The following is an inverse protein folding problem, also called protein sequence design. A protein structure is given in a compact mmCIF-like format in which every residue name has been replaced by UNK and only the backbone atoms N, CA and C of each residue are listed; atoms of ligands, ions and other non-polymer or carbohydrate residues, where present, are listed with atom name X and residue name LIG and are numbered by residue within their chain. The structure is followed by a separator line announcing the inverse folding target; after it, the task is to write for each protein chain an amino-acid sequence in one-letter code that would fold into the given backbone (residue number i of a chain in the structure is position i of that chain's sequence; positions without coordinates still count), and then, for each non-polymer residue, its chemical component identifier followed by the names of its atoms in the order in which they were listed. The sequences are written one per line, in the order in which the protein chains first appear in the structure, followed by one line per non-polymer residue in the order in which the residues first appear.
data_IF_198749193660
#
_entry.id   IF_198749193660
#
_cell.length_a   1.000
_cell.length_b   1.000
_cell.length_c   1.000
_cell.angle_alpha   90.00
_cell.angle_beta   90.00
_cell.angle_gamma   90.00
#
_symmetry.space_group_name_H-M   'P 1'
#
loop_
_entity.id
_entity.type
_entity.pdbx_description
1 polymer ?
#
# COMPACT_ATOMS: atom_id res chain seq x y z
N UNK A 1 45.64 -16.74 37.65
CA UNK A 1 45.90 -15.07 36.82
C UNK A 1 44.32 -15.15 36.48
N UNK A 2 43.97 -13.84 37.37
CA UNK A 2 42.55 -13.32 37.11
C UNK A 2 43.20 -12.28 35.62
N UNK A 3 42.21 -12.65 34.71
CA UNK A 3 41.79 -11.26 33.58
C UNK A 3 40.25 -10.97 33.14
N UNK A 4 39.73 -10.02 33.84
CA UNK A 4 38.48 -9.51 33.14
C UNK A 4 38.60 -8.49 32.34
N UNK A 5 37.65 -9.13 30.96
CA UNK A 5 37.46 -8.38 30.05
C UNK A 5 36.24 -7.74 30.17
N UNK A 6 36.29 -6.76 30.55
CA UNK A 6 34.60 -5.95 30.94
C UNK A 6 34.54 -5.39 29.33
N UNK A 7 33.78 -5.44 28.38
CA UNK A 7 33.65 -5.13 27.60
C UNK A 7 32.21 -3.83 27.14
N UNK A 8 32.77 -2.58 27.06
CA UNK A 8 32.00 -1.37 27.63
C UNK A 8 30.72 -1.59 26.07
N UNK A 9 29.70 -1.58 26.29
CA UNK A 9 28.54 -1.46 25.06
C UNK A 9 28.27 0.02 24.91
N UNK A 10 28.91 0.54 24.56
CA UNK A 10 28.40 2.24 24.09
C UNK A 10 27.29 2.21 23.48
N UNK A 11 26.14 2.55 24.15
CA UNK A 11 24.73 2.85 23.64
C UNK A 11 24.62 4.06 22.53
N UNK A 12 24.95 3.78 21.10
CA UNK A 12 24.80 4.54 19.88
C UNK A 12 23.02 5.61 20.13
N UNK A 13 23.43 6.27 20.89
CA UNK A 13 22.14 7.50 20.85
C UNK A 13 21.74 7.97 19.84
N UNK A 14 21.28 6.78 18.86
CA UNK A 14 20.59 7.30 16.94
C UNK A 14 19.77 8.74 17.21
N UNK A 15 20.35 9.81 16.72
CA UNK A 15 19.85 11.08 16.84
C UNK A 15 18.86 10.86 15.84
N UNK A 16 17.38 10.72 16.21
CA UNK A 16 16.41 10.90 14.94
C UNK A 16 16.52 12.50 14.56
N UNK A 17 16.94 12.85 13.86
CA UNK A 17 16.56 14.26 13.28
C UNK A 17 15.30 14.06 12.45
N UNK A 18 14.58 15.14 12.86
CA UNK A 18 13.37 15.41 12.69
C UNK A 18 12.81 15.84 10.99
N UNK A 19 12.28 15.06 10.69
CA UNK A 19 12.15 15.44 9.25
C UNK A 19 10.92 16.19 9.21
N UNK A 20 11.03 17.52 8.37
CA UNK A 20 9.72 18.37 8.69
C UNK A 20 9.03 17.42 8.30
N UNK A 21 7.83 18.13 9.40
CA UNK A 21 6.50 17.50 9.03
C UNK A 21 5.61 17.60 7.88
N UNK A 22 5.61 16.39 6.65
CA UNK A 22 5.09 16.86 6.15
C UNK A 22 3.75 17.54 6.20
N UNK A 23 2.83 18.77 6.19
CA UNK A 23 1.60 19.44 6.15
C UNK A 23 0.70 18.62 6.31
N UNK A 24 -0.03 18.38 7.76
CA UNK A 24 -0.89 17.07 7.83
C UNK A 24 -1.99 17.13 7.40
N UNK A 25 -1.96 16.00 6.26
CA UNK A 25 -2.97 16.26 5.17
C UNK A 25 -4.36 15.70 5.73
N UNK A 26 -5.56 16.44 5.55
CA UNK A 26 -6.71 16.03 5.94
C UNK A 26 -7.24 15.26 4.61
N UNK A 27 -7.27 13.97 5.03
CA UNK A 27 -8.02 12.95 4.30
C UNK A 27 -9.74 12.50 4.10
N UNK A 28 -10.53 13.21 5.25
CA UNK A 28 -11.89 12.88 5.55
C UNK A 28 -11.62 13.29 6.78
N UNK A 29 -13.55 13.14 7.05
CA UNK A 29 -14.20 13.76 8.28
C UNK A 29 -14.90 12.22 8.92
N UNK A 30 -14.47 12.30 10.74
CA UNK A 30 -15.22 11.71 10.96
C UNK A 30 -17.05 11.82 11.27
N UNK A 31 -18.00 11.49 11.32
CA UNK A 31 -19.35 11.76 10.97
C UNK A 31 -19.94 11.72 12.67
N UNK A 32 -21.02 12.30 13.14
CA UNK A 32 -21.40 11.93 14.11
C UNK A 32 -21.92 10.53 14.58
N UNK A 33 -22.37 9.86 13.44
CA UNK A 33 -22.86 8.01 13.71
C UNK A 33 -21.12 7.38 13.50
N UNK A 34 -21.19 6.75 14.76
CA UNK A 34 -19.67 6.23 15.42
C UNK A 34 -19.22 5.48 14.21
N UNK A 35 -19.83 5.40 13.02
CA UNK A 35 -18.86 4.58 11.94
C UNK A 35 -19.09 4.76 10.79
N UNK A 36 -18.90 6.43 10.84
CA UNK A 36 -19.31 7.05 9.00
C UNK A 36 -18.39 7.34 8.99
N UNK A 37 -17.52 7.76 7.84
CA UNK A 37 -16.25 8.61 7.69
C UNK A 37 -16.76 9.10 5.85
N UNK A 38 -16.35 10.21 5.96
CA UNK A 38 -16.18 11.08 4.20
C UNK A 38 -15.09 11.56 4.11
N UNK A 39 -15.16 11.73 2.99
CA UNK A 39 -13.86 11.59 2.14
C UNK A 39 -13.63 13.32 2.34
N UNK A 40 -12.74 14.39 2.19
CA UNK A 40 -12.54 15.83 2.52
C UNK A 40 -12.33 16.55 1.37
N UNK A 41 -12.73 15.98 -0.13
CA UNK A 41 -12.74 16.38 -1.47
C UNK A 41 -13.81 16.34 -1.71
N UNK A 42 -14.58 17.95 -2.30
CA UNK A 42 -15.86 18.15 -2.86
C UNK A 42 -16.12 17.18 -3.91
N UNK A 43 -15.93 16.73 -4.75
CA UNK A 43 -15.87 15.56 -5.91
C UNK A 43 -16.87 14.56 -4.94
N UNK A 44 -16.43 14.36 -4.08
CA UNK A 44 -16.52 12.71 -3.35
C UNK A 44 -17.28 13.24 -1.83
N UNK A 45 -18.07 14.80 -1.73
CA UNK A 45 -18.87 14.84 -0.95
C UNK A 45 -19.84 13.33 -0.72
N UNK A 46 -20.41 12.80 -1.72
CA UNK A 46 -21.84 11.93 -1.36
C UNK A 46 -21.13 10.71 -1.13
N UNK A 47 -19.88 10.06 -1.10
CA UNK A 47 -19.50 9.46 -0.73
C UNK A 47 -19.12 8.75 1.24
N UNK A 48 -19.92 7.79 1.46
CA UNK A 48 -19.35 7.50 2.74
C UNK A 48 -19.05 6.16 2.78
N UNK A 49 -18.40 6.11 3.46
CA UNK A 49 -17.58 4.40 4.07
C UNK A 49 -17.93 4.27 5.74
N UNK A 50 -18.26 2.87 6.02
CA UNK A 50 -18.37 2.28 7.00
C UNK A 50 -16.85 1.70 7.99
N UNK A 51 -15.99 2.12 7.46
CA UNK A 51 -14.44 2.11 7.97
C UNK A 51 -13.42 2.88 7.11
N UNK A 52 -13.04 3.48 8.48
CA UNK A 52 -11.78 4.90 8.25
C UNK A 52 -10.51 3.52 6.96
N UNK A 53 -10.48 2.29 7.09
CA UNK A 53 -9.51 1.68 6.16
C UNK A 53 -10.04 1.77 4.47
N UNK A 54 -11.47 1.84 4.53
CA UNK A 54 -12.18 1.79 3.10
C UNK A 54 -11.84 3.37 2.78
N UNK A 55 -11.71 4.57 4.20
CA UNK A 55 -11.87 5.85 3.36
C UNK A 55 -10.34 6.24 3.04
N UNK A 56 -9.40 5.69 3.39
CA UNK A 56 -7.76 5.85 3.43
C UNK A 56 -8.14 5.11 2.09
N UNK A 57 -8.46 3.92 1.65
CA UNK A 57 -8.24 3.55 0.78
C UNK A 57 -8.33 4.12 -0.62
N UNK A 58 -9.52 4.26 0.15
CA UNK A 58 -10.30 5.76 -1.34
C UNK A 58 -9.40 6.82 -1.78
N UNK A 59 -9.35 7.35 -0.70
CA UNK A 59 -7.70 8.70 -0.82
C UNK A 59 -6.96 8.51 -1.48
N UNK A 60 -6.61 6.92 -1.19
CA UNK A 60 -4.89 6.30 -1.77
C UNK A 60 -4.93 5.97 -3.39
N UNK A 61 -6.80 6.09 -3.91
CA UNK A 61 -6.56 5.61 -5.18
C UNK A 61 -7.58 6.36 -5.73
N UNK A 62 -7.89 7.45 -5.27
CA UNK A 62 -8.55 8.75 -5.97
C UNK A 62 -7.96 9.81 -6.09
N UNK A 63 -7.20 10.71 -4.86
CA UNK A 63 -6.59 11.41 -4.22
C UNK A 63 -5.19 11.79 -4.43
N UNK A 64 -4.62 10.49 -4.10
CA UNK A 64 -3.60 10.69 -4.06
C UNK A 64 -2.08 11.23 -4.94
N UNK A 65 -1.06 11.80 -5.22
CA UNK A 65 -0.50 12.57 -6.50
C UNK A 65 0.90 11.84 -6.63
N UNK A 66 0.92 10.72 -6.28
CA UNK A 66 2.40 10.03 -6.70
C UNK A 66 1.54 8.43 -6.34
N UNK A 67 1.08 7.79 -6.84
CA UNK A 67 0.44 6.64 -6.75
C UNK A 67 1.33 5.70 -7.51
N UNK A 68 1.83 4.96 -6.34
CA UNK A 68 2.68 3.61 -7.26
C UNK A 68 1.62 2.79 -7.95
N UNK A 69 1.69 2.04 -9.00
CA UNK A 69 0.74 1.54 -9.70
C UNK A 69 1.29 0.02 -10.05
N UNK A 70 0.76 -0.84 -9.43
CA UNK A 70 1.16 -2.59 -9.68
C UNK A 70 0.73 -3.08 -10.28
N UNK A 71 1.72 -4.04 -11.39
CA UNK A 71 1.68 -4.54 -12.39
C UNK A 71 2.27 -5.84 -12.20
N UNK A 72 1.25 -6.35 -13.47
CA UNK A 72 1.65 -7.94 -13.09
C UNK A 72 3.21 -8.16 -13.54
N UNK A 73 3.95 -9.14 -13.18
CA UNK A 73 5.45 -9.38 -13.40
C UNK A 73 5.55 -10.48 -14.60
N UNK A 74 5.16 -11.63 -14.83
CA UNK A 74 4.63 -12.02 -16.21
C UNK A 74 4.70 -11.49 -17.64
N UNK A 75 5.95 -11.82 -17.85
CA UNK A 75 5.42 -11.43 -19.68
C UNK A 75 4.43 -11.62 -20.49
N UNK A 76 4.05 -11.56 -21.51
CA UNK A 76 2.77 -11.70 -21.75
C UNK A 76 1.73 -11.88 -21.70
N UNK A 77 1.62 -11.39 -20.18
CA UNK A 77 0.36 -11.22 -19.77
C UNK A 77 -0.65 -9.77 -20.10
N UNK A 78 -1.99 -10.04 -20.07
CA UNK A 78 -2.69 -9.17 -20.34
C UNK A 78 -2.07 -7.69 -19.32
N UNK A 79 -2.20 -7.90 -18.14
CA UNK A 79 -1.93 -7.04 -17.40
C UNK A 79 -0.49 -7.03 -16.54
N UNK A 80 0.72 -7.17 -17.47
CA UNK A 80 2.05 -6.91 -17.49
C UNK A 80 2.45 -5.31 -17.93
N UNK A 81 3.06 -5.01 -18.09
CA UNK A 81 3.82 -3.54 -18.79
C UNK A 81 5.25 -4.15 -19.47
N UNK A 82 5.15 -5.04 -19.37
CA UNK A 82 6.68 -6.31 -19.81
C UNK A 82 6.32 -6.35 -21.82
N UNK A 83 6.98 -5.92 -22.78
CA UNK A 83 7.50 -6.40 -24.05
C UNK A 83 6.63 -7.80 -24.36
N UNK A 84 5.66 -7.76 -25.16
CA UNK A 84 4.57 -8.74 -25.34
C UNK A 84 3.55 -8.91 -24.46
N UNK A 85 3.48 -8.36 -23.27
CA UNK A 85 1.83 -8.02 -22.82
C UNK A 85 1.27 -7.10 -23.36
N UNK A 86 -0.42 -7.27 -22.82
CA UNK A 86 -1.25 -5.87 -23.26
C UNK A 86 -1.04 -4.68 -22.91
N UNK A 87 -1.66 -3.85 -23.16
CA UNK A 87 -1.57 -2.46 -22.51
C UNK A 87 -2.60 -2.47 -21.20
N UNK A 88 -2.24 -3.21 -20.58
CA UNK A 88 -2.86 -4.00 -19.16
C UNK A 88 -3.23 -3.07 -18.20
N UNK A 89 -4.29 -2.73 -17.94
CA UNK A 89 -4.61 -2.35 -17.00
C UNK A 89 -3.94 -2.35 -15.42
N UNK A 90 -3.16 -1.47 -14.94
CA UNK A 90 -2.81 -1.80 -13.73
C UNK A 90 -3.64 -2.36 -12.56
N UNK A 91 -3.16 -2.51 -11.35
CA UNK A 91 -3.60 -2.62 -9.96
C UNK A 91 -4.31 -1.72 -9.41
N UNK A 92 -3.39 -0.23 -10.02
CA UNK A 92 -3.78 0.56 -9.30
C UNK A 92 -2.77 0.50 -8.00
N UNK A 93 -3.48 1.05 -7.24
CA UNK A 93 -2.52 1.25 -5.75
C UNK A 93 -2.52 -0.38 -4.57
N UNK A 94 -3.41 -1.37 -5.46
CA UNK A 94 -3.46 -2.21 -4.65
C UNK A 94 -2.55 -3.79 -5.06
N UNK A 95 -1.74 -3.58 -3.99
CA UNK A 95 -0.61 -4.90 -4.65
C UNK A 95 -1.06 -6.02 -3.79
N UNK A 96 -2.45 -5.91 -2.89
CA UNK A 96 -2.80 -7.25 -2.43
C UNK A 96 -3.66 -7.90 -4.09
N UNK A 97 -4.11 -7.48 -4.89
CA UNK A 97 -4.79 -7.84 -5.67
C UNK A 97 -4.03 -8.02 -7.38
N UNK A 98 -2.56 -7.56 -7.08
CA UNK A 98 -2.06 -8.32 -8.04
C UNK A 98 -1.60 -9.14 -7.31
N UNK A 99 -1.06 -9.59 -6.38
CA UNK A 99 -0.50 -10.91 -5.49
C UNK A 99 -1.61 -11.64 -5.95
N UNK A 100 -2.84 -11.78 -5.05
CA UNK A 100 -4.06 -12.39 -5.55
C UNK A 100 -4.20 -12.73 -7.35
N UNK A 101 -3.63 -11.97 -7.74
CA UNK A 101 -3.91 -12.48 -9.80
C UNK A 101 -2.49 -13.11 -9.72
N UNK A 102 -1.59 -13.08 -9.35
CA UNK A 102 -0.17 -13.68 -9.58
C UNK A 102 -0.69 -15.26 -9.25
N UNK A 103 -0.92 -15.41 -7.86
CA UNK A 103 -1.20 -16.65 -7.50
C UNK A 103 -2.24 -17.18 -8.06
N UNK A 104 -3.41 -17.01 -8.64
CA UNK A 104 -4.87 -17.48 -9.23
C UNK A 104 -4.65 -17.86 -10.67
N UNK A 105 -3.88 -16.78 -11.10
CA UNK A 105 -3.68 -16.83 -12.83
C UNK A 105 -2.59 -17.71 -13.23
N UNK A 106 -0.84 -17.60 -12.25
CA UNK A 106 0.17 -18.11 -12.78
C UNK A 106 0.77 -18.96 -12.17
N UNK A 107 0.29 -19.39 -10.68
CA UNK A 107 1.05 -20.60 -9.69
C UNK A 107 -0.35 -21.03 -9.64
N UNK A 108 -1.28 -21.14 -10.03
CA UNK A 108 -2.44 -22.46 -9.89
C UNK A 108 -2.17 -23.78 -10.87
N UNK A 109 -1.26 -23.99 -11.63
CA UNK A 109 -1.12 -24.45 -12.42
C UNK A 109 0.10 -25.45 -12.52
N UNK A 110 0.54 -25.36 -10.94
CA UNK A 110 1.01 -26.52 -10.54
C UNK A 110 0.30 -27.83 -9.54
N UNK A 111 -1.08 -28.08 -9.96
CA UNK A 111 -1.86 -29.08 -9.19
C UNK A 111 -2.64 -29.78 -10.32
N UNK A 112 -2.10 -30.52 -11.56
CA UNK A 112 -2.97 -31.55 -12.02
C UNK A 112 -1.68 -32.60 -12.41
N UNK A 113 -2.03 -33.53 -11.07
CA UNK A 113 -1.49 -35.14 -11.58
C UNK A 113 -0.90 -35.37 -10.16
N UNK A 114 -2.59 -36.27 -9.42
CA UNK A 114 -2.59 -37.56 -8.76
C UNK A 114 -3.94 -38.27 -8.87
#
# INVERSE_FOLDING_TARGET
MLSTHSSLFQSRAQQSETRPSEPEHVIGFVLLDKKKFRCAKDECKDLTYGRLADLRRHYDQAHSRNRAQYFCPYPRCSRSHAPGGGRGRSFGTRKDKRDEHVKNVHEKTGKSNH
#
